data_IF_165146298044
#
_entry.id   IF_165146298044
#
_cell.length_a   1.000
_cell.length_b   1.000
_cell.length_c   1.000
_cell.angle_alpha   90.00
_cell.angle_beta   90.00
_cell.angle_gamma   90.00
#
_symmetry.space_group_name_H-M   'P 1'
#
loop_
_entity.id
_entity.type
_entity.pdbx_description
1 polymer ?
#
# COMPACT_ATOMS: atom_id res chain seq x y z
N UNK A 1 11.54 -8.75 1.60
CA UNK A 1 10.56 -8.39 0.57
C UNK A 1 9.46 -8.11 1.02
N UNK A 2 9.07 -6.59 2.09
CA UNK A 2 7.90 -6.44 1.91
C UNK A 2 6.92 -6.64 0.84
N UNK A 3 6.01 -6.51 0.59
CA UNK A 3 4.57 -6.71 -0.22
C UNK A 3 2.94 -5.83 0.25
N UNK A 4 2.20 -5.30 -0.35
CA UNK A 4 0.85 -5.45 0.26
C UNK A 4 -0.19 -4.99 -0.93
N UNK A 5 -1.30 -5.59 -0.31
CA UNK A 5 -2.28 -5.81 -1.55
C UNK A 5 -3.98 -5.39 -0.31
N UNK A 6 -4.85 -4.58 -1.32
CA UNK A 6 -6.37 -4.71 -0.68
C UNK A 6 -6.69 -5.99 -0.66
N UNK A 7 -6.95 -6.59 0.92
CA UNK A 7 -7.33 -7.83 1.21
C UNK A 7 -9.57 -8.04 0.57
N UNK A 8 -9.84 -6.65 1.23
CA UNK A 8 -11.15 -5.73 0.98
C UNK A 8 -10.48 -4.28 0.13
N UNK A 9 -11.60 -4.27 -1.19
CA UNK A 9 -11.31 -2.82 -1.80
C UNK A 9 -12.28 -1.73 -1.09
N UNK A 10 -11.50 -0.30 -1.23
CA UNK A 10 -11.95 0.91 -0.40
C UNK A 10 -13.70 0.81 -0.96
N UNK A 11 -14.38 0.45 0.14
CA UNK A 11 -16.04 0.06 -0.22
C UNK A 11 -16.50 1.46 0.48
N UNK A 12 -17.73 2.01 0.02
CA UNK A 12 -18.48 2.94 0.40
C UNK A 12 -19.74 2.55 1.10
N UNK A 13 -19.89 2.36 2.58
CA UNK A 13 -20.72 1.80 3.76
C UNK A 13 -22.18 1.80 2.92
N UNK A 14 -22.57 3.18 2.55
CA UNK A 14 -24.01 3.59 1.98
C UNK A 14 -24.46 2.84 0.65
N UNK A 15 -23.51 3.04 -0.52
CA UNK A 15 -23.63 3.28 -2.07
C UNK A 15 -23.06 1.64 -2.74
N UNK A 16 -21.92 1.14 -1.46
CA UNK A 16 -21.44 0.08 -2.04
C UNK A 16 -20.32 0.06 -3.02
N UNK A 17 -20.07 1.45 -3.41
CA UNK A 17 -19.36 1.65 -4.94
C UNK A 17 -17.46 1.59 -4.25
N UNK A 18 -17.02 0.95 -5.11
CA UNK A 18 -15.73 0.84 -4.87
C UNK A 18 -15.02 1.61 -5.40
N UNK A 19 -13.80 2.13 -4.80
CA UNK A 19 -12.67 3.21 -4.97
C UNK A 19 -11.16 2.64 -4.65
N UNK A 20 -10.75 2.61 -6.47
CA UNK A 20 -9.63 2.37 -6.63
C UNK A 20 -8.70 3.62 -6.39
N UNK A 21 -8.04 3.95 -5.18
CA UNK A 21 -7.74 5.61 -5.12
C UNK A 21 -6.49 5.46 -4.08
N UNK A 22 -6.22 4.34 -3.66
CA UNK A 22 -5.19 3.66 -2.43
C UNK A 22 -3.78 3.57 -3.58
N UNK A 23 -2.38 4.30 -3.23
CA UNK A 23 -1.28 4.45 -3.95
C UNK A 23 0.13 4.42 -2.59
N UNK A 24 1.26 3.59 -2.95
CA UNK A 24 1.92 3.69 -1.93
C UNK A 24 3.59 4.06 -3.15
N UNK A 25 4.22 5.25 -2.34
CA UNK A 25 5.12 5.72 -2.92
C UNK A 25 6.38 5.38 -2.07
N UNK A 26 7.57 5.10 -2.74
CA UNK A 26 8.75 4.97 -1.62
C UNK A 26 9.93 5.41 -3.13
N UNK A 27 10.38 6.17 -2.73
CA UNK A 27 11.23 7.37 -3.71
C UNK A 27 10.64 7.60 -5.04
N UNK A 28 11.32 6.95 -6.01
CA UNK A 28 10.68 6.98 -7.54
C UNK A 28 9.61 6.54 -7.97
N UNK A 29 9.07 4.96 -7.01
CA UNK A 29 8.21 4.05 -7.58
C UNK A 29 6.85 4.54 -6.37
N UNK A 30 5.84 4.60 -7.73
CA UNK A 30 4.77 4.17 -7.00
C UNK A 30 4.15 3.56 -7.54
N UNK A 31 3.23 2.55 -6.59
CA UNK A 31 2.34 1.23 -6.63
C UNK A 31 1.03 1.63 -6.29
N UNK A 32 -0.33 1.42 -7.32
CA UNK A 32 -1.67 1.07 -6.91
C UNK A 32 -1.25 0.16 -5.81
N UNK A 33 -2.02 0.34 -4.70
CA UNK A 33 -3.05 -1.30 -4.09
C UNK A 33 -4.07 -1.74 -4.48
N UNK A 34 -4.49 -2.88 -5.18
CA UNK A 34 -5.49 -3.37 -5.76
C UNK A 34 -5.52 -4.63 -4.47
N UNK A 35 -6.81 -5.38 -5.19
CA UNK A 35 -7.15 -6.47 -4.59
C UNK A 35 -6.54 -7.74 -5.26
N UNK A 36 -6.16 -7.49 -6.63
CA UNK A 36 -5.77 -8.32 -7.56
C UNK A 36 -4.54 -8.77 -7.27
N UNK A 37 -3.61 -7.74 -7.16
CA UNK A 37 -2.00 -7.88 -7.45
C UNK A 37 -1.38 -7.39 -5.94
N UNK A 38 -0.60 -7.90 -5.18
CA UNK A 38 0.47 -7.48 -4.48
C UNK A 38 1.26 -6.45 -5.15
N UNK A 39 1.19 -5.38 -4.54
CA UNK A 39 2.69 -4.38 -4.78
C UNK A 39 3.95 -4.45 -4.15
N UNK A 40 5.25 -4.42 -4.29
CA UNK A 40 5.89 -4.30 -3.38
C UNK A 40 6.25 -2.79 -2.78
N UNK A 41 6.26 -2.92 -1.40
CA UNK A 41 6.37 -1.89 -0.69
C UNK A 41 7.71 -1.12 0.08
N UNK A 42 8.57 -2.26 0.04
CA UNK A 42 9.76 -2.14 0.75
C UNK A 42 11.06 -3.53 0.53
N UNK A 43 11.94 -2.95 0.16
CA UNK A 43 13.26 -4.06 0.21
C UNK A 43 14.33 -3.28 1.00
N UNK A 44 14.35 -4.57 2.09
CA UNK A 44 15.42 -4.11 2.79
C UNK A 44 16.49 -5.34 3.02
N UNK A 45 17.62 -5.71 2.94
CA UNK A 45 18.45 -7.01 3.73
C UNK A 45 18.99 -6.67 4.95
N UNK A 46 18.60 -7.29 5.86
CA UNK A 46 18.87 -7.06 7.35
C UNK A 46 20.16 -8.08 7.37
N UNK A 47 21.06 -7.91 8.08
CA UNK A 47 22.76 -8.36 8.50
C UNK A 47 21.89 -8.91 10.15
N UNK A 48 21.44 -8.47 10.77
CA UNK A 48 21.40 -8.48 12.33
C UNK A 48 19.82 -8.55 12.85
N UNK A 49 19.60 -8.49 14.42
CA UNK A 49 18.13 -8.29 14.56
C UNK A 49 18.14 -6.61 14.68
N UNK A 50 18.07 -5.96 13.63
CA UNK A 50 17.84 -4.63 14.03
C UNK A 50 16.13 -4.38 13.76
N UNK A 51 15.74 -3.45 13.78
CA UNK A 51 14.05 -3.33 14.03
C UNK A 51 13.91 -2.42 12.69
N UNK A 52 13.70 -2.35 11.87
CA UNK A 52 12.85 -1.47 10.82
C UNK A 52 11.47 -1.66 10.36
N UNK A 53 11.83 -0.27 10.48
CA UNK A 53 10.23 0.74 10.68
C UNK A 53 10.33 1.55 9.51
N UNK A 54 9.23 1.01 8.78
CA UNK A 54 9.07 0.98 7.61
C UNK A 54 8.38 2.66 7.18
N UNK A 55 7.71 3.12 8.40
CA UNK A 55 7.39 4.52 8.37
C UNK A 55 8.41 5.71 8.28
N UNK A 56 9.46 5.33 8.82
CA UNK A 56 10.65 5.92 9.14
C UNK A 56 10.82 6.30 7.54
N UNK A 57 11.01 5.76 6.76
CA UNK A 57 11.29 6.20 5.44
C UNK A 57 10.10 6.93 4.42
N UNK A 58 9.06 7.20 5.49
CA UNK A 58 8.02 8.21 4.80
C UNK A 58 8.71 9.70 4.71
N UNK A 59 8.23 10.22 3.89
CA UNK A 59 8.80 11.61 3.79
C UNK A 59 7.35 12.76 3.74
N UNK A 60 7.26 13.85 3.97
CA UNK A 60 5.76 14.75 3.86
C UNK A 60 5.62 15.21 2.48
N UNK A 61 6.74 14.73 1.51
CA UNK A 61 6.69 15.32 -0.06
C UNK A 61 5.95 14.05 -0.73
N UNK A 62 5.70 12.84 0.14
CA UNK A 62 5.09 12.18 -0.84
C UNK A 62 5.25 10.62 -0.94
N UNK A 63 6.38 10.29 -0.25
CA UNK A 63 6.58 8.96 0.22
C UNK A 63 5.17 8.36 1.32
N UNK A 64 5.50 7.07 1.55
CA UNK A 64 4.19 6.15 2.07
C UNK A 64 2.79 5.75 1.57
N UNK A 65 1.45 5.80 1.93
CA UNK A 65 0.40 5.71 1.91
C UNK A 65 -0.72 7.07 1.61
N UNK A 66 -0.92 7.32 0.15
CA UNK A 66 -1.79 8.36 -0.31
C UNK A 66 -2.67 8.14 -1.09
N UNK A 67 -3.90 9.30 -0.97
CA UNK A 67 -5.03 8.74 -2.04
C UNK A 67 -4.88 9.65 -3.48
N UNK A 68 -5.39 8.93 -4.17
CA UNK A 68 -5.47 9.60 -5.58
C UNK A 68 -6.69 9.35 -6.19
N UNK A 69 -7.91 10.23 -5.86
CA UNK A 69 -9.05 10.47 -6.03
C UNK A 69 -9.62 11.37 -7.11
N UNK A 70 -9.74 10.60 -8.46
CA UNK A 70 -9.74 11.28 -9.80
C UNK A 70 -10.91 11.82 -10.23
N UNK A 71 -11.34 13.25 -10.07
CA UNK A 71 -12.61 13.85 -10.10
C UNK A 71 -13.72 13.05 -10.67
N UNK A 72 -14.75 13.30 -9.63
CA UNK A 72 -16.25 12.18 -10.08
C UNK A 72 -16.51 10.77 -9.54
N UNK A 73 -14.82 10.43 -9.62
CA UNK A 73 -15.08 8.48 -9.27
C UNK A 73 -16.14 8.68 -7.62
N UNK A 74 -15.23 9.29 -6.75
CA UNK A 74 -15.69 9.12 -5.00
C UNK A 74 -17.11 9.89 -5.09
N UNK A 75 -18.46 8.84 -4.64
CA UNK A 75 -19.73 9.34 -3.94
C UNK A 75 -19.35 10.01 -2.87
N UNK A 76 -20.42 10.32 -2.28
CA UNK A 76 -20.69 11.43 -0.91
C UNK A 76 -20.88 9.95 0.02
N UNK A 77 -19.68 9.25 0.85
CA UNK A 77 -20.20 8.23 1.32
C UNK A 77 -18.37 7.66 2.07
N UNK A 78 -18.76 6.88 3.27
CA UNK A 78 -17.66 6.59 4.03
C UNK A 78 -16.91 5.10 3.28
N UNK A 79 -15.64 5.49 2.84
CA UNK A 79 -15.17 4.20 2.33
C UNK A 79 -14.53 3.64 3.07
N UNK A 80 -14.62 2.42 3.63
CA UNK A 80 -13.89 1.14 4.10
C UNK A 80 -12.90 0.37 3.71
N UNK A 81 -11.51 0.04 3.82
CA UNK A 81 -11.03 -1.15 3.14
C UNK A 81 -9.35 -1.89 3.59
N UNK A 82 -9.70 -2.94 3.45
CA UNK A 82 -8.11 -3.98 4.55
C UNK A 82 -7.49 -3.83 3.60
N UNK A 83 -5.84 -3.17 4.11
CA UNK A 83 -4.99 -4.06 3.49
C UNK A 83 -4.07 -5.08 4.15
N UNK A 84 -3.63 -5.77 3.68
CA UNK A 84 -3.00 -7.09 4.06
C UNK A 84 -1.63 -6.73 3.68
N UNK A 85 -0.53 -6.72 4.29
CA UNK A 85 1.02 -6.98 4.48
C UNK A 85 1.25 -8.55 4.15
N UNK A 86 2.22 -8.55 3.19
CA UNK A 86 2.81 -10.10 3.38
C UNK A 86 4.24 -9.73 3.44
N UNK A 87 5.00 -10.12 4.71
CA UNK A 87 6.78 -10.30 4.58
C UNK A 87 6.85 -11.51 3.90
N UNK A 88 8.23 -11.38 3.04
CA UNK A 88 8.18 -12.87 2.25
C UNK A 88 10.34 -12.58 2.80
N UNK A 89 10.82 -13.54 3.10
CA UNK A 89 11.51 -14.17 3.35
C UNK A 89 12.46 -14.56 1.74
N UNK A 90 13.25 -13.55 1.20
CA UNK A 90 13.92 -13.68 0.35
C UNK A 90 15.05 -14.62 0.20
N UNK A 91 15.24 -15.86 0.12
CA UNK A 91 16.44 -16.16 0.34
C UNK A 91 17.39 -16.19 -0.51
N UNK A 92 18.67 -15.30 -0.65
CA UNK A 92 19.94 -15.65 -1.49
C UNK A 92 19.99 -16.75 -2.07
N UNK A 93 19.69 -16.51 -3.75
CA UNK A 93 20.40 -17.92 -4.49
C UNK A 93 21.70 -17.95 -4.52
N UNK A 94 22.24 -18.90 -3.28
CA UNK A 94 23.34 -18.92 -3.65
C UNK A 94 24.18 -19.69 -5.22
#
# INVERSE_FOLDING_TARGET
MMTAKLEQPLTGEKTGATLDSLHYRYGEKVSILTEEASAEIYEKETKNREVVDISNTWNPDGDGLYLEVTAGTAKADAYKGTIRWVLQDVPLNE
#
